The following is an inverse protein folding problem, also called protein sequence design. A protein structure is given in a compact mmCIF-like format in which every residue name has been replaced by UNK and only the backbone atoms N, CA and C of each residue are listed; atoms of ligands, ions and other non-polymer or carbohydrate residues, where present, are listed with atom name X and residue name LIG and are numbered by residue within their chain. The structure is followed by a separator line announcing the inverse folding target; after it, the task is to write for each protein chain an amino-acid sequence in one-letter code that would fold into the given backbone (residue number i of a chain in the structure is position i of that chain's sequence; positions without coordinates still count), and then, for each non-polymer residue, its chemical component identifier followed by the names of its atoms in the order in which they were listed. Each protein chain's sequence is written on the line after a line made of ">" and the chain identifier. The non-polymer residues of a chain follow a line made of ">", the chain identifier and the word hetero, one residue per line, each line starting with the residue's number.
data_IF_425203064018
#
_entry.id   IF_425203064018
#
_cell.length_a   1.000
_cell.length_b   1.000
_cell.length_c   1.000
_cell.angle_alpha   90.00
_cell.angle_beta   90.00
_cell.angle_gamma   90.00
#
_symmetry.space_group_name_H-M   'P 1'
#
loop_
_entity.id
_entity.type
_entity.pdbx_description
1 polymer ?
#
# COMPACT_ATOMS: atom_id res chain seq x y z
N UNK A 1 3.82 -17.76 5.78
CA UNK A 1 4.22 -16.90 4.53
C UNK A 1 5.77 -16.18 5.23
N UNK A 2 6.53 -15.72 4.51
CA UNK A 2 7.73 -15.70 5.22
C UNK A 2 7.46 -14.18 6.07
N UNK A 3 6.62 -13.08 6.03
CA UNK A 3 5.89 -12.45 6.69
C UNK A 3 5.15 -12.89 8.19
N UNK A 4 5.38 -13.69 8.26
CA UNK A 4 4.72 -14.45 9.54
C UNK A 4 3.29 -14.61 9.15
N UNK A 5 2.25 -14.08 8.47
CA UNK A 5 1.07 -14.75 8.16
C UNK A 5 0.98 -16.35 7.99
N UNK A 6 -0.09 -16.80 8.68
CA UNK A 6 -0.97 -17.76 8.77
C UNK A 6 -1.59 -18.54 7.42
N UNK A 7 -1.48 -19.27 6.07
CA UNK A 7 -2.32 -19.36 5.51
C UNK A 7 -2.50 -21.19 5.28
N UNK A 8 -3.88 -20.93 5.07
CA UNK A 8 -5.01 -22.32 4.88
C UNK A 8 -5.73 -22.58 4.18
N UNK A 9 -5.49 -23.26 3.11
CA UNK A 9 -6.20 -23.56 1.82
C UNK A 9 -7.69 -24.62 2.02
N UNK A 10 -8.81 -23.36 2.17
CA UNK A 10 -10.09 -24.53 2.25
C UNK A 10 -10.78 -25.21 1.68
N UNK A 11 -10.50 -24.69 0.39
CA UNK A 11 -10.78 -25.31 -1.36
C UNK A 11 -9.82 -24.85 -1.99
N UNK A 12 -10.18 -25.29 -3.55
CA UNK A 12 -9.49 -25.04 -4.49
C UNK A 12 -9.18 -23.64 -4.99
N UNK A 13 -10.04 -22.76 -4.58
CA UNK A 13 -10.43 -21.14 -4.90
C UNK A 13 -10.53 -20.42 -3.57
N UNK A 14 -10.05 -21.18 -2.38
CA UNK A 14 -10.62 -19.87 -0.44
C UNK A 14 -9.72 -20.26 -0.45
N UNK A 15 -9.23 -19.18 0.36
CA UNK A 15 -7.89 -19.49 1.06
C UNK A 15 -8.02 -18.11 2.80
N UNK A 16 -8.15 -19.32 3.92
CA UNK A 16 -8.31 -18.50 5.10
C UNK A 16 -7.10 -18.05 5.14
N UNK A 17 -6.62 -16.66 5.62
CA UNK A 17 -5.15 -15.92 5.81
C UNK A 17 -5.44 -15.05 6.98
N UNK A 18 -4.39 -15.86 8.36
CA UNK A 18 -4.60 -14.83 9.13
C UNK A 18 -2.88 -14.03 9.83
N UNK A 19 -3.52 -12.75 9.28
CA UNK A 19 -2.41 -11.91 9.64
C UNK A 19 -1.76 -11.87 10.90
N UNK A 20 -2.76 -11.84 12.14
CA UNK A 20 -2.72 -11.66 13.33
C UNK A 20 -1.05 -12.07 13.87
N UNK A 21 -0.02 -12.52 13.00
CA UNK A 21 1.13 -13.19 13.81
C UNK A 21 2.37 -12.23 12.88
N UNK A 22 1.97 -11.85 11.90
CA UNK A 22 2.75 -10.72 11.02
C UNK A 22 3.68 -9.70 12.02
N UNK A 23 4.95 -10.33 12.06
CA UNK A 23 6.23 -9.51 12.73
C UNK A 23 7.33 -8.93 11.80
N UNK A 24 7.15 -9.33 10.99
CA UNK A 24 8.34 -8.81 9.89
C UNK A 24 7.42 -7.61 9.13
N UNK A 25 8.31 -6.50 8.54
CA UNK A 25 7.96 -5.22 7.93
C UNK A 25 8.86 -5.17 6.61
N UNK A 26 10.05 -6.25 6.75
CA UNK A 26 11.28 -6.57 5.63
C UNK A 26 10.11 -7.64 4.17
N UNK A 27 10.32 -7.25 2.86
CA UNK A 27 10.20 -8.47 2.30
C UNK A 27 11.15 -8.43 1.61
N UNK A 28 11.73 -9.88 1.52
CA UNK A 28 12.90 -10.59 1.02
C UNK A 28 13.04 -9.88 -0.52
N UNK A 29 14.22 -9.85 -0.84
CA UNK A 29 14.81 -9.75 -1.92
C UNK A 29 14.52 -10.92 -3.36
N UNK A 30 14.08 -12.08 -2.93
CA UNK A 30 13.48 -13.28 -3.60
C UNK A 30 12.33 -13.23 -3.80
N UNK A 31 11.62 -12.78 -2.91
CA UNK A 31 9.89 -12.59 -2.88
C UNK A 31 9.59 -11.44 -3.74
N UNK A 32 10.23 -10.25 -3.89
CA UNK A 32 10.15 -9.00 -4.53
C UNK A 32 10.62 -8.68 -6.16
N UNK A 33 11.27 -9.84 -6.37
CA UNK A 33 11.97 -10.27 -7.47
C UNK A 33 11.33 -11.40 -8.48
N UNK A 34 10.26 -12.48 -7.48
CA UNK A 34 9.21 -13.18 -7.80
C UNK A 34 8.34 -12.74 -8.78
N UNK A 35 7.66 -11.39 -7.25
CA UNK A 35 6.09 -10.87 -7.46
C UNK A 35 5.99 -9.60 -7.67
N UNK A 36 5.97 -9.12 -8.78
CA UNK A 36 5.81 -7.86 -8.90
C UNK A 36 4.90 -6.71 -7.98
N UNK A 37 3.77 -7.29 -7.71
CA UNK A 37 2.64 -6.88 -6.53
C UNK A 37 3.29 -6.78 -5.29
N UNK A 38 4.95 -7.12 -4.97
CA UNK A 38 5.50 -6.84 -3.68
C UNK A 38 5.54 -5.47 -3.36
N UNK A 39 5.03 -4.72 -4.04
CA UNK A 39 5.79 -3.08 -3.30
C UNK A 39 4.46 -2.68 -3.21
N UNK A 40 2.86 -3.35 -3.54
CA UNK A 40 1.94 -3.07 -2.39
C UNK A 40 1.91 -3.31 -0.87
N UNK A 41 3.14 -4.10 -0.59
CA UNK A 41 3.64 -4.13 0.76
C UNK A 41 4.11 -2.92 1.40
N UNK A 42 4.71 -2.50 0.35
CA UNK A 42 4.61 -0.92 1.27
C UNK A 42 3.69 -0.17 1.90
N UNK A 43 2.61 0.57 0.78
CA UNK A 43 1.49 0.78 1.75
C UNK A 43 1.19 -0.06 2.88
N UNK A 44 0.81 -1.23 2.69
CA UNK A 44 -0.23 -1.97 3.84
C UNK A 44 0.55 -1.97 5.39
N UNK A 45 2.34 -2.58 5.34
CA UNK A 45 2.77 -2.36 6.44
C UNK A 45 3.11 -1.11 6.84
N UNK A 46 3.36 -0.31 5.92
CA UNK A 46 3.65 1.24 6.51
C UNK A 46 2.56 1.58 7.47
N UNK A 47 1.24 1.36 6.71
CA UNK A 47 -0.23 2.05 7.30
C UNK A 47 -0.06 1.52 8.82
N UNK A 48 0.35 -0.54 8.97
CA UNK A 48 -0.01 -1.41 9.67
C UNK A 48 0.94 -1.05 11.52
N UNK A 49 2.23 -0.97 10.62
CA UNK A 49 3.61 -1.01 11.79
C UNK A 49 4.37 0.03 11.26
N UNK A 50 3.84 1.05 11.03
CA UNK A 50 4.80 2.47 10.42
C UNK A 50 5.99 2.16 10.25
N UNK A 51 6.32 1.07 9.09
CA UNK A 51 7.60 0.60 8.22
C UNK A 51 7.71 0.16 7.20
N UNK A 52 7.66 0.03 6.29
CA UNK A 52 8.23 -1.11 5.24
C UNK A 52 9.64 -1.41 4.73
N UNK A 53 9.69 -2.34 4.69
CA UNK A 53 11.50 -2.22 3.40
C UNK A 53 10.91 -3.41 2.45
N UNK A 54 11.14 -2.82 1.25
CA UNK A 54 10.80 -3.72 0.03
C UNK A 54 11.66 -3.29 -0.86
N UNK A 55 12.66 -4.46 -1.46
CA UNK A 55 13.30 -4.68 -2.59
C UNK A 55 12.51 -3.79 -4.05
N UNK A 56 13.23 -3.33 -4.41
CA UNK A 56 13.03 -2.74 -5.97
C UNK A 56 12.31 -4.06 -6.78
N UNK A 57 11.24 -4.17 -7.47
CA UNK A 57 10.73 -5.34 -8.29
C UNK A 57 11.56 -5.04 -9.68
N UNK A 58 12.00 -6.93 -9.61
CA UNK A 58 12.72 -7.19 -10.45
C UNK A 58 12.29 -6.56 -12.05
N UNK A 59 13.10 -5.91 -12.74
CA UNK A 59 12.70 -5.88 -14.10
C UNK A 59 12.27 -6.65 -14.44
N UNK A 60 10.36 -5.97 -15.14
CA UNK A 60 10.51 -6.76 -16.50
C UNK A 60 11.03 -5.86 -17.86
N UNK A 61 11.27 -6.69 -19.05
CA UNK A 61 11.49 -5.99 -19.91
C UNK A 61 10.61 -4.62 -20.54
N UNK A 62 9.98 -4.54 -19.76
CA UNK A 62 9.13 -2.99 -20.20
C UNK A 62 9.70 -2.11 -19.46
N UNK A 63 10.72 -2.10 -18.92
CA UNK A 63 11.86 -0.91 -18.76
C UNK A 63 11.33 -0.27 -16.90
N UNK A 64 12.31 0.77 -16.61
CA UNK A 64 12.26 0.98 -14.94
C UNK A 64 10.80 1.79 -14.84
N UNK A 65 10.38 1.38 -13.49
CA UNK A 65 9.01 1.58 -13.27
C UNK A 65 9.89 2.63 -11.78
N UNK A 66 9.21 3.94 -12.49
CA UNK A 66 8.65 5.33 -11.73
C UNK A 66 8.36 4.96 -10.03
N UNK A 67 9.08 5.12 -8.78
CA UNK A 67 8.23 5.07 -7.81
C UNK A 67 8.40 6.36 -7.22
N UNK A 68 8.12 7.32 -7.91
CA UNK A 68 8.35 8.52 -7.58
C UNK A 68 6.88 9.07 -6.98
N UNK A 69 5.92 8.80 -7.54
CA UNK A 69 4.74 8.46 -7.13
C UNK A 69 4.00 7.86 -5.95
N UNK A 70 4.73 6.88 -5.06
CA UNK A 70 4.54 6.16 -4.14
C UNK A 70 4.98 6.79 -3.25
N UNK A 71 6.40 7.31 -3.46
CA UNK A 71 7.50 8.36 -2.30
C UNK A 71 6.39 9.00 -2.44
N UNK A 72 6.58 10.10 -2.75
CA UNK A 72 5.41 11.11 -2.77
C UNK A 72 4.32 11.09 -1.93
N UNK A 73 3.26 10.03 -2.01
CA UNK A 73 2.22 10.04 -1.53
C UNK A 73 2.69 9.41 -0.12
N UNK A 74 3.77 8.64 0.27
CA UNK A 74 3.99 8.31 1.87
C UNK A 74 4.68 9.53 2.34
N UNK A 75 5.82 10.35 1.74
CA UNK A 75 6.17 11.46 2.76
C UNK A 75 4.99 12.93 2.66
N UNK A 76 4.10 12.83 1.66
CA UNK A 76 3.36 14.13 2.25
C UNK A 76 2.07 13.39 3.34
N UNK A 77 2.38 12.04 3.35
CA UNK A 77 1.23 11.06 4.71
C UNK A 77 2.53 11.18 5.99
N UNK A 78 3.12 11.62 5.78
CA UNK A 78 4.00 12.23 7.10
C UNK A 78 5.25 10.96 7.24
N UNK A 79 5.92 10.22 6.44
CA UNK A 79 6.91 9.27 6.58
C UNK A 79 8.27 9.68 5.58
N UNK A 80 8.80 9.17 5.91
CA UNK A 80 10.41 9.64 5.64
C UNK A 80 10.58 8.15 4.81
N UNK A 81 11.23 8.51 3.68
CA UNK A 81 11.59 7.79 2.68
C UNK A 81 12.93 7.51 2.44
N UNK A 82 13.75 6.68 2.14
CA UNK A 82 15.57 5.84 1.25
C UNK A 82 15.05 4.97 0.09
N UNK A 83 15.85 4.92 -1.04
CA UNK A 83 16.33 3.91 -2.09
C UNK A 83 17.69 3.91 -1.74
N UNK A 84 17.88 3.08 -1.13
CA UNK A 84 19.71 2.53 -1.47
C UNK A 84 19.80 1.01 -1.76
N UNK A 85 20.70 0.89 -2.40
CA UNK A 85 21.37 -0.66 -2.69
C UNK A 85 19.91 -1.39 -3.33
N UNK A 86 19.11 -0.71 -3.89
CA UNK A 86 17.42 -1.39 -4.40
C UNK A 86 16.87 -1.73 -3.36
N UNK A 87 16.76 -0.86 -2.31
CA UNK A 87 16.21 -1.54 -1.66
C UNK A 87 15.18 0.15 -1.11
N UNK A 88 14.01 -0.08 -0.79
CA UNK A 88 12.97 0.86 -1.12
C UNK A 88 12.92 0.90 0.81
N UNK A 89 13.16 1.86 1.44
CA UNK A 89 12.52 2.05 3.07
C UNK A 89 11.60 3.33 3.35
N UNK A 90 10.29 2.82 3.51
CA UNK A 90 9.41 3.70 4.27
C UNK A 90 9.42 3.71 5.84
N UNK A 91 9.06 4.43 6.52
CA UNK A 91 8.93 4.83 7.77
C UNK A 91 8.36 6.21 8.56
N UNK A 92 7.42 6.11 9.34
CA UNK A 92 6.55 6.93 9.62
C UNK A 92 6.61 6.40 11.29
N UNK A 93 6.22 7.63 12.50
CA UNK A 93 6.24 7.40 13.92
C UNK A 93 4.28 7.40 14.37
N UNK A 94 3.97 8.38 13.04
CA UNK A 94 2.88 8.15 12.95
C UNK A 94 2.09 8.91 11.78
N UNK A 95 1.33 8.07 10.61
CA UNK A 95 0.58 9.05 9.30
C UNK A 95 0.01 9.63 9.93
N UNK A 96 -0.29 11.25 8.87
CA UNK A 96 -1.10 12.09 9.21
C UNK A 96 -1.78 11.98 7.88
N UNK A 97 -3.04 12.58 8.15
CA UNK A 97 -4.09 12.81 6.39
C UNK A 97 -3.41 13.51 5.84
N UNK A 98 -3.73 13.87 4.24
CA UNK A 98 -2.84 14.78 3.65
C UNK A 98 -3.84 15.23 2.48
N UNK A 99 -3.32 16.13 1.66
CA UNK A 99 -4.13 16.39 0.27
C UNK A 99 -2.64 15.81 -0.63
N UNK A 100 -2.76 15.08 -1.72
CA UNK A 100 -2.27 14.55 -2.30
C UNK A 100 -2.35 14.94 -3.91
N UNK A 101 -1.93 15.38 -4.60
CA UNK A 101 -2.04 15.59 -6.07
C UNK A 101 -1.27 14.82 -6.66
N UNK A 102 -1.42 13.30 -7.54
CA UNK A 102 -0.33 12.73 -8.19
C UNK A 102 -0.30 13.30 -9.88
N UNK A 103 1.16 13.63 -9.99
CA UNK A 103 1.44 14.32 -10.90
C UNK A 103 1.47 13.50 -12.38
N UNK A 104 1.56 11.55 -12.26
CA UNK A 104 1.00 10.97 -13.17
C UNK A 104 -0.12 10.14 -12.68
N UNK A 105 -1.18 9.72 -13.43
CA UNK A 105 -2.36 8.87 -13.25
C UNK A 105 -1.51 7.56 -13.03
N UNK A 106 -1.35 6.81 -11.67
CA UNK A 106 -0.45 5.49 -11.68
C UNK A 106 -1.49 4.48 -10.72
N UNK A 107 -2.07 3.44 -10.98
CA UNK A 107 -3.12 2.32 -10.27
C UNK A 107 -2.02 2.16 -8.96
N UNK A 108 -0.66 2.19 -8.99
CA UNK A 108 0.12 1.29 -8.03
C UNK A 108 0.24 2.21 -7.19
N UNK A 109 0.61 3.47 -7.20
CA UNK A 109 0.85 4.92 -5.92
C UNK A 109 -0.38 5.24 -6.10
N UNK A 110 -1.49 4.37 -6.58
CA UNK A 110 -3.25 5.48 -6.04
C UNK A 110 -3.34 4.19 -4.77
N UNK A 111 -3.38 2.98 -5.59
CA UNK A 111 -3.40 1.62 -3.99
C UNK A 111 -2.45 2.01 -3.11
N UNK A 112 -1.50 2.23 -3.10
CA UNK A 112 -0.53 2.49 -2.32
C UNK A 112 -0.62 3.28 -1.21
N UNK A 113 -1.10 4.41 -1.51
CA UNK A 113 -1.43 5.38 -0.90
C UNK A 113 -3.04 5.42 -0.30
N UNK A 114 -3.83 4.44 -0.50
CA UNK A 114 -4.83 4.08 0.32
C UNK A 114 -4.47 3.05 1.24
N UNK A 115 -4.20 1.85 1.17
CA UNK A 115 -3.65 0.95 1.55
C UNK A 115 -2.27 1.81 2.95
N UNK A 116 -1.86 3.11 2.87
CA UNK A 116 -1.76 3.80 3.80
C UNK A 116 -1.86 4.73 4.86
N UNK A 117 -3.15 5.28 3.72
CA UNK A 117 -3.96 6.82 4.61
C UNK A 117 -4.76 6.07 4.85
N UNK A 118 -5.55 4.60 5.25
CA UNK A 118 -6.68 4.41 5.78
C UNK A 118 -6.41 4.13 7.39
N UNK A 119 -5.10 3.91 7.56
CA UNK A 119 -4.90 4.21 9.34
C UNK A 119 -3.96 5.44 9.32
N UNK A 120 -4.09 6.63 8.58
CA UNK A 120 -3.26 7.92 9.06
C UNK A 120 -4.84 8.69 9.53
N UNK A 121 -3.99 9.21 10.96
CA UNK A 121 -4.91 10.61 11.32
C UNK A 121 -5.58 11.24 10.77
N UNK A 122 -7.12 11.43 10.43
CA UNK A 122 -7.62 12.83 9.84
C UNK A 122 -7.83 11.92 8.39
N UNK A 123 -7.95 13.46 7.71
CA UNK A 123 -8.30 13.15 6.12
C UNK A 123 -7.64 13.10 5.01
N UNK A 124 -7.15 12.12 4.51
CA UNK A 124 -6.52 12.26 3.01
C UNK A 124 -7.81 12.45 1.96
N UNK A 125 -7.21 13.49 1.28
CA UNK A 125 -7.52 13.31 -0.14
C UNK A 125 -6.50 13.58 -1.19
N UNK A 126 -7.09 12.17 -2.19
CA UNK A 126 -6.22 12.16 -3.57
C UNK A 126 -6.57 12.67 -4.66
N UNK A 127 -5.89 13.11 -5.33
CA UNK A 127 -6.16 13.71 -6.93
C UNK A 127 -5.41 13.30 -7.71
N UNK A 128 -6.18 13.45 -8.96
CA UNK A 128 -5.72 12.83 -10.09
C UNK A 128 -5.34 11.13 -9.83
N UNK A 129 -6.21 10.55 -9.26
CA UNK A 129 -5.86 8.85 -9.27
C UNK A 129 -6.56 8.41 -10.27
N UNK A 130 -5.88 6.63 -10.31
CA UNK A 130 -6.42 5.83 -10.75
C UNK A 130 -7.64 5.34 -10.78
N UNK A 131 -8.74 5.00 -12.04
CA UNK A 131 -9.64 4.74 -11.98
C UNK A 131 -10.34 3.41 -11.75
N UNK A 132 -9.06 2.65 -12.11
CA UNK A 132 -9.15 0.89 -12.67
C UNK A 132 -10.35 0.69 -12.00
N UNK A 133 -11.44 -0.57 -12.12
CA UNK A 133 -11.94 -1.52 -11.31
C UNK A 133 -11.29 -2.34 -10.42
N UNK A 134 -10.21 -2.63 -10.43
CA UNK A 134 -9.31 -2.92 -9.31
C UNK A 134 -8.99 -2.14 -8.21
N UNK A 135 -9.02 -0.90 -8.46
CA UNK A 135 -8.62 0.14 -7.71
C UNK A 135 -10.40 0.11 -6.53
N UNK A 136 -11.36 0.28 -7.38
CA UNK A 136 -12.38 0.27 -6.82
C UNK A 136 -12.78 -1.29 -6.00
N UNK A 137 -12.34 -2.15 -6.43
CA UNK A 137 -12.28 -3.54 -5.62
C UNK A 137 -11.78 -3.15 -4.46
N UNK A 138 -10.07 -2.74 -4.39
CA UNK A 138 -9.31 -2.55 -3.46
C UNK A 138 -10.63 -1.60 -2.20
N UNK A 139 -11.27 -0.53 -2.62
CA UNK A 139 -11.93 0.58 -2.01
C UNK A 139 -13.19 -0.35 -1.51
N UNK A 140 -13.58 -1.03 -1.80
CA UNK A 140 -14.43 -1.98 -1.36
C UNK A 140 -13.94 -3.31 -0.40
N UNK A 141 -12.68 -3.79 -0.65
CA UNK A 141 -12.39 -4.78 0.43
C UNK A 141 -12.38 -3.74 1.44
N UNK A 142 -10.96 -3.06 1.60
CA UNK A 142 -10.86 -1.97 2.81
C UNK A 142 -12.51 -1.41 3.61
N UNK A 143 -13.61 -0.97 2.90
CA UNK A 143 -14.75 -0.53 3.47
C UNK A 143 -14.88 -1.88 4.41
N UNK A 144 -15.78 -3.39 3.90
CA UNK A 144 -15.76 -4.27 4.69
C UNK A 144 -14.41 -4.62 5.50
N UNK A 145 -13.52 -4.41 5.87
CA UNK A 145 -12.80 -4.26 6.82
C UNK A 145 -12.59 -3.11 7.61
N UNK A 146 -13.84 -2.07 7.70
CA UNK A 146 -14.16 -0.81 8.13
C UNK A 146 -13.18 0.47 7.98
N UNK A 147 -12.68 0.62 6.84
CA UNK A 147 -12.07 1.46 6.65
C UNK A 147 -13.34 2.55 5.95
N UNK A 148 -12.91 4.00 5.76
CA UNK A 148 -13.79 4.93 5.34
C UNK A 148 -12.93 5.59 4.18
N UNK A 149 -13.47 4.71 3.17
CA UNK A 149 -13.31 5.59 1.88
C UNK A 149 -14.32 5.98 0.76
N UNK A 150 -14.18 6.59 0.48
CA UNK A 150 -15.06 7.32 -0.98
C UNK A 150 -14.28 7.83 -2.11
N UNK A 151 -15.01 7.91 -3.24
CA UNK A 151 -14.98 8.35 -4.99
C UNK A 151 -13.81 7.54 -5.69
N UNK A 152 -14.21 5.88 -4.86
CA UNK A 152 -13.05 5.35 -6.17
C UNK A 152 -13.54 5.34 -7.01
N UNK A 153 -13.27 4.74 -8.11
CA UNK A 153 -13.49 5.07 -9.83
C UNK A 153 -13.57 6.01 -10.02
N UNK A 154 -13.25 7.44 -9.73
CA UNK A 154 -13.78 8.61 -10.22
C UNK A 154 -11.69 9.60 -9.84
N UNK A 155 -11.59 10.68 -10.08
CA UNK A 155 -10.82 11.49 -10.53
C UNK A 155 -9.92 11.61 -8.80
N UNK A 156 -10.98 11.29 -7.81
CA UNK A 156 -10.63 11.78 -6.50
C UNK A 156 -10.90 10.52 -4.82
N UNK A 157 -10.47 10.63 -4.63
CA UNK A 157 -10.48 9.21 -3.08
C UNK A 157 -10.45 9.86 -2.03
N UNK A 158 -11.04 10.15 -1.33
CA UNK A 158 -11.16 10.63 -0.09
C UNK A 158 -11.46 9.52 1.36
N UNK A 159 -10.68 9.16 2.29
CA UNK A 159 -10.29 8.48 3.22
C UNK A 159 -10.40 9.05 4.50
N UNK A 160 -10.95 8.78 5.09
CA UNK A 160 -10.63 8.97 6.23
C UNK A 160 -9.91 7.75 7.48
N UNK A 161 -9.12 8.45 8.05
CA UNK A 161 -8.41 7.00 8.32
C UNK A 161 -9.25 6.79 10.03
N UNK A 162 -8.84 5.10 9.83
CA UNK A 162 -9.80 4.68 11.24
C UNK A 162 -8.15 4.04 12.26
N UNK A 163 -8.64 3.68 13.58
CA UNK A 163 -7.96 3.31 14.75
C UNK A 163 -7.55 1.90 14.99
N UNK A 164 -8.52 1.06 13.97
CA UNK A 164 -8.16 0.07 13.51
C UNK A 164 -9.08 -0.85 12.33
N UNK A 165 -8.75 -1.93 11.84
CA UNK A 165 -9.74 -2.73 10.59
C UNK A 165 -9.73 -4.12 11.07
N UNK A 166 -10.37 -5.07 10.75
CA UNK A 166 -10.85 -6.24 10.83
C UNK A 166 -11.51 -7.16 9.69
#
# INVERSE_FOLDING_TARGET
>A
SELGADIRMISKSTYEIDTSRINCTEVSNELSRQMRASYYFLGALLGRFGSAQVAMPGGCNLGPRPIDQHLKAFTALGADDSVEYGMIRVKADHLQGAHIFFDTVSVGATMNAMLAAVMAEGQTILENVAREPHVVDLANCLKRMGADVHGAGTDVIKIRGVKSMH
#
